data_IF_492332343184
#
_entry.id   IF_492332343184
#
_cell.length_a   1.000
_cell.length_b   1.000
_cell.length_c   1.000
_cell.angle_alpha   90.00
_cell.angle_beta   90.00
_cell.angle_gamma   90.00
#
_symmetry.space_group_name_H-M   'P 1'
#
loop_
_entity.id
_entity.type
_entity.pdbx_description
1 polymer ?
#
# COMPACT_ATOMS: atom_id res chain seq x y z
N UNK A 1 17.48 26.60 21.86
CA UNK A 1 17.75 27.09 20.46
C UNK A 1 18.04 26.34 19.85
N UNK A 2 17.63 24.81 19.15
CA UNK A 2 18.49 24.70 18.11
C UNK A 2 18.90 25.39 17.07
N UNK A 3 20.36 25.09 16.68
CA UNK A 3 21.14 25.81 15.31
C UNK A 3 20.05 25.05 14.33
N UNK A 4 19.09 25.76 13.72
CA UNK A 4 18.83 25.36 12.40
C UNK A 4 19.62 25.86 10.81
N UNK A 5 20.05 24.86 10.78
CA UNK A 5 21.01 24.15 9.70
C UNK A 5 20.26 24.23 8.48
N UNK A 6 21.21 25.31 7.90
CA UNK A 6 20.34 25.70 6.09
C UNK A 6 20.77 24.38 5.55
N UNK A 7 21.72 23.50 5.99
CA UNK A 7 21.85 22.00 5.36
C UNK A 7 21.04 21.01 5.32
N UNK A 8 20.86 20.09 4.57
CA UNK A 8 19.87 18.86 4.52
C UNK A 8 21.44 18.20 5.18
N UNK A 9 20.76 16.96 6.60
CA UNK A 9 21.54 16.18 6.50
C UNK A 9 21.38 15.07 5.62
N UNK A 10 20.86 14.36 4.54
CA UNK A 10 21.66 13.72 3.15
C UNK A 10 21.91 14.72 2.07
N UNK A 11 22.67 14.56 1.30
CA UNK A 11 22.44 15.90 0.38
C UNK A 11 23.44 14.98 -0.95
N UNK A 12 23.19 15.31 -1.80
CA UNK A 12 24.10 14.46 -3.13
C UNK A 12 25.54 15.07 -3.20
N UNK A 13 26.46 14.61 -3.67
CA UNK A 13 28.02 14.32 -3.70
C UNK A 13 28.24 15.82 -4.41
N UNK A 14 28.73 16.76 -3.91
CA UNK A 14 29.24 17.76 -4.79
C UNK A 14 28.56 19.99 -4.68
N UNK A 15 27.53 19.53 -3.68
CA UNK A 15 26.97 20.75 -2.99
C UNK A 15 27.44 20.77 -1.54
N UNK A 16 27.88 21.79 -1.37
CA UNK A 16 27.93 22.38 -0.07
C UNK A 16 27.56 23.39 0.41
N UNK A 17 27.34 24.74 -0.22
CA UNK A 17 26.43 25.71 -0.11
C UNK A 17 25.42 25.60 0.74
N UNK A 18 25.14 26.73 1.55
CA UNK A 18 23.94 26.56 2.74
C UNK A 18 22.40 26.90 1.51
N UNK A 19 21.02 26.21 1.53
CA UNK A 19 20.28 26.59 0.87
C UNK A 19 19.64 27.99 1.78
N UNK A 20 19.38 28.75 0.76
CA UNK A 20 18.47 29.97 0.56
C UNK A 20 17.46 29.63 1.20
N UNK A 21 16.62 30.41 2.55
CA UNK A 21 15.27 30.61 3.11
C UNK A 21 14.72 31.86 3.30
N UNK A 22 13.49 31.76 2.40
CA UNK A 22 13.03 32.75 1.75
C UNK A 22 11.22 32.78 2.75
N UNK A 23 10.69 34.28 2.60
CA UNK A 23 9.06 34.22 3.34
C UNK A 23 8.64 33.54 2.08
N UNK A 24 7.31 33.06 2.27
CA UNK A 24 6.37 32.55 1.47
C UNK A 24 6.02 33.00 -0.02
N UNK A 25 5.39 34.46 0.72
CA UNK A 25 5.24 35.29 -0.38
C UNK A 25 6.17 36.35 -1.07
N UNK A 26 7.13 35.92 -0.80
CA UNK A 26 8.68 36.46 -1.75
C UNK A 26 9.17 35.07 -2.85
N UNK A 27 8.46 34.04 -2.25
CA UNK A 27 8.82 32.76 -3.04
C UNK A 27 7.50 32.59 -4.66
N UNK A 28 6.36 32.60 -4.05
CA UNK A 28 5.00 32.41 -4.46
C UNK A 28 4.35 33.37 -4.66
N UNK A 29 3.62 33.58 -5.57
CA UNK A 29 2.56 34.48 -6.38
C UNK A 29 1.30 33.47 -6.30
N UNK A 30 0.35 34.01 -5.15
CA UNK A 30 -0.91 33.43 -5.01
C UNK A 30 -2.19 34.00 -5.37
N UNK A 31 -2.03 34.99 -6.41
CA UNK A 31 -3.27 35.25 -6.96
C UNK A 31 -3.88 35.19 -7.87
N UNK A 32 -3.43 34.17 -8.25
CA UNK A 32 -4.37 33.20 -9.54
C UNK A 32 -5.60 32.53 -8.65
N UNK A 33 -6.72 33.01 -9.24
CA UNK A 33 -7.98 31.99 -8.68
C UNK A 33 -8.65 30.72 -9.17
N UNK A 34 -8.83 30.20 -7.92
CA UNK A 34 -9.68 28.72 -8.10
C UNK A 34 -10.69 29.13 -8.19
N UNK A 35 -11.58 28.03 -8.89
CA UNK A 35 -13.59 28.03 -9.07
C UNK A 35 -13.81 27.27 -7.85
N UNK A 36 -15.38 27.44 -7.74
CA UNK A 36 -16.26 26.91 -6.45
C UNK A 36 -16.49 25.39 -7.42
N UNK A 37 -16.69 24.98 -8.50
CA UNK A 37 -17.16 23.42 -8.62
C UNK A 37 -17.19 22.65 -7.71
N UNK A 38 -18.17 22.03 -7.31
CA UNK A 38 -18.28 20.65 -6.84
C UNK A 38 -18.14 19.59 -7.40
N UNK A 39 -17.75 18.26 -6.67
CA UNK A 39 -17.57 17.22 -7.12
C UNK A 39 -18.68 16.56 -7.96
N UNK A 40 -19.63 17.11 -7.88
CA UNK A 40 -21.01 16.83 -8.72
C UNK A 40 -20.91 17.32 -10.25
N UNK A 41 -20.10 18.66 -10.07
CA UNK A 41 -20.22 19.28 -11.44
C UNK A 41 -18.94 19.09 -12.44
N UNK A 42 -18.37 17.92 -11.90
CA UNK A 42 -17.15 17.35 -12.84
C UNK A 42 -17.18 16.26 -13.70
N UNK A 43 -17.03 16.45 -14.59
CA UNK A 43 -16.94 14.92 -15.46
C UNK A 43 -15.03 13.82 -15.58
N UNK A 44 -15.41 13.06 -15.71
CA UNK A 44 -13.77 12.46 -16.85
C UNK A 44 -14.03 11.98 -18.15
N UNK A 45 -15.39 12.03 -18.48
CA UNK A 45 -16.13 11.80 -19.86
C UNK A 45 -15.62 13.35 -20.55
N UNK A 46 -16.57 14.61 -20.32
CA UNK A 46 -16.70 15.25 -20.94
C UNK A 46 -16.58 16.52 -20.31
N UNK A 47 -15.78 17.81 -21.38
CA UNK A 47 -15.38 18.83 -20.91
C UNK A 47 -14.01 18.55 -21.57
N UNK A 48 -13.15 19.79 -22.00
CA UNK A 48 -11.98 20.10 -22.30
C UNK A 48 -11.13 21.18 -21.47
N UNK A 49 -11.87 21.45 -20.56
CA UNK A 49 -10.73 22.27 -19.40
C UNK A 49 -10.60 20.92 -18.40
N UNK A 50 -9.32 20.63 -17.76
CA UNK A 50 -9.34 19.77 -16.59
C UNK A 50 -9.38 21.28 -15.30
N UNK A 51 -10.02 20.48 -14.39
CA UNK A 51 -10.12 20.36 -12.87
C UNK A 51 -9.52 19.98 -11.35
N UNK A 52 -8.38 20.58 -10.67
CA UNK A 52 -7.96 20.04 -10.24
C UNK A 52 -8.57 20.02 -8.55
N UNK A 53 -9.26 19.19 -7.95
CA UNK A 53 -10.17 19.51 -6.95
C UNK A 53 -9.50 19.01 -5.88
N UNK A 54 -10.02 19.46 -4.60
CA UNK A 54 -9.05 19.50 -3.05
C UNK A 54 -8.88 17.93 -3.12
N UNK A 55 -10.02 17.24 -3.00
CA UNK A 55 -10.15 15.67 -2.45
C UNK A 55 -9.41 15.09 -3.59
N UNK A 56 -9.30 15.06 -4.63
CA UNK A 56 -8.23 14.52 -5.67
C UNK A 56 -6.83 14.87 -5.27
N UNK A 57 -6.22 16.27 -4.45
CA UNK A 57 -4.93 16.36 -4.49
C UNK A 57 -4.94 15.61 -2.90
N UNK A 58 -5.68 15.34 -2.15
CA UNK A 58 -5.58 14.87 -0.59
C UNK A 58 -5.32 13.43 -1.12
N UNK A 59 -6.13 12.53 -1.87
CA UNK A 59 -6.00 11.49 -2.02
C UNK A 59 -5.38 10.19 -3.52
N UNK A 60 -5.62 11.21 -4.66
CA UNK A 60 -5.56 10.72 -5.84
C UNK A 60 -3.73 11.35 -6.11
N UNK A 61 -3.72 12.33 -6.05
CA UNK A 61 -2.76 12.83 -6.75
C UNK A 61 -1.42 12.67 -5.70
N UNK A 62 0.01 12.40 -6.43
CA UNK A 62 1.17 12.80 -5.98
C UNK A 62 1.82 13.90 -5.85
N UNK A 63 2.70 14.35 -5.14
CA UNK A 63 3.81 14.87 -5.21
C UNK A 63 3.96 15.95 -6.56
N UNK A 64 3.64 15.64 -7.36
CA UNK A 64 3.69 16.04 -9.19
C UNK A 64 2.38 15.06 -9.89
N UNK A 65 1.87 16.53 -10.23
CA UNK A 65 0.35 15.72 -11.44
C UNK A 65 1.09 16.31 -12.66
N UNK A 66 1.49 15.02 -13.19
CA UNK A 66 1.82 15.12 -14.98
C UNK A 66 0.13 14.87 -15.76
N UNK A 67 0.36 16.16 -15.50
CA UNK A 67 -1.65 16.42 -16.58
C UNK A 67 -1.45 15.04 -17.80
N UNK A 68 -0.35 14.89 -18.20
CA UNK A 68 -0.76 13.98 -19.95
C UNK A 68 -1.05 12.17 -19.13
N UNK A 69 -1.08 12.27 -18.13
CA UNK A 69 -0.91 10.50 -17.30
C UNK A 69 -1.88 10.81 -16.62
N UNK A 70 -2.14 11.77 -15.23
CA UNK A 70 -3.19 11.63 -14.54
C UNK A 70 -4.61 11.83 -15.23
N UNK A 71 -5.22 10.85 -14.46
CA UNK A 71 -6.88 11.07 -14.49
C UNK A 71 -7.32 12.02 -14.04
N UNK A 72 -7.48 13.27 -14.42
CA UNK A 72 -8.20 14.58 -14.05
C UNK A 72 -9.21 14.75 -14.35
N UNK A 73 -10.18 15.05 -13.69
CA UNK A 73 -11.79 15.36 -13.92
C UNK A 73 -11.98 16.88 -15.05
N UNK A 74 -12.51 17.17 -15.53
CA UNK A 74 -12.43 17.85 -16.77
C UNK A 74 -14.25 18.69 -16.20
N UNK A 75 -13.99 20.12 -16.60
CA UNK A 75 -15.98 20.95 -16.38
C UNK A 75 -16.42 20.67 -17.51
N UNK A 76 -17.94 20.43 -17.76
CA UNK A 76 -18.73 20.15 -18.62
C UNK A 76 -19.25 21.49 -19.03
N UNK A 77 -19.19 21.43 -20.50
CA UNK A 77 -19.69 22.77 -20.69
C UNK A 77 -19.15 24.46 -20.72
N UNK A 78 -17.98 24.25 -20.69
CA UNK A 78 -16.77 25.50 -20.26
C UNK A 78 -15.71 25.21 -20.87
N UNK A 79 -14.86 26.04 -22.00
CA UNK A 79 -13.95 26.31 -22.85
C UNK A 79 -12.82 27.14 -21.82
N UNK A 80 -12.18 27.42 -22.56
CA UNK A 80 -10.44 27.72 -21.82
C UNK A 80 -10.73 29.44 -21.72
N UNK A 81 -11.39 29.70 -22.59
CA UNK A 81 -11.65 31.32 -22.48
C UNK A 81 -12.87 31.70 -21.34
N UNK A 82 -13.52 31.04 -20.89
CA UNK A 82 -14.35 31.54 -19.53
C UNK A 82 -13.11 31.02 -18.23
N UNK A 83 -12.04 30.86 -18.52
CA UNK A 83 -11.28 30.60 -17.53
C UNK A 83 -9.59 32.26 -17.55
N UNK A 84 -9.75 32.75 -18.37
CA UNK A 84 -8.87 33.76 -18.44
C UNK A 84 -8.77 34.59 -16.82
N UNK A 85 -7.18 34.54 -16.72
CA UNK A 85 -6.17 34.27 -15.39
C UNK A 85 -6.53 33.31 -14.29
N UNK A 86 -6.78 32.04 -14.58
CA UNK A 86 -7.16 31.53 -13.84
C UNK A 86 -6.62 29.81 -14.43
N UNK A 87 -5.76 30.00 -15.12
CA UNK A 87 -4.98 28.57 -16.00
C UNK A 87 -4.04 28.69 -15.10
N UNK A 88 -3.08 27.51 -14.71
CA UNK A 88 -2.60 26.89 -14.43
C UNK A 88 -1.22 26.93 -15.48
N UNK A 89 0.03 26.96 -14.92
CA UNK A 89 0.72 26.56 -16.03
C UNK A 89 2.01 25.50 -14.85
N UNK A 90 2.89 24.70 -15.84
CA UNK A 90 3.93 24.49 -15.59
C UNK A 90 4.70 24.93 -14.20
N UNK A 91 4.83 23.79 -12.82
CA UNK A 91 5.12 24.56 -12.14
C UNK A 91 5.09 24.83 -10.92
N UNK A 92 3.40 25.44 -11.28
CA UNK A 92 2.08 25.66 -10.53
C UNK A 92 1.75 24.72 -9.00
N UNK A 93 2.36 25.40 -8.16
CA UNK A 93 1.51 24.07 -7.27
C UNK A 93 0.40 24.17 -6.66
N UNK A 94 -0.49 23.67 -6.49
CA UNK A 94 -1.60 23.36 -5.84
C UNK A 94 -1.95 22.83 -4.48
N UNK A 95 -2.03 23.69 -3.21
CA UNK A 95 -2.41 23.13 -2.24
C UNK A 95 -3.92 23.08 -1.93
N UNK A 96 -4.03 22.38 -0.87
CA UNK A 96 -5.91 21.70 -0.55
C UNK A 96 -5.60 22.46 0.78
N UNK A 97 -6.32 23.66 0.82
CA UNK A 97 -6.46 24.15 2.09
C UNK A 97 -7.59 23.49 3.13
N UNK A 98 -7.71 22.54 2.78
CA UNK A 98 -9.05 22.28 3.83
C UNK A 98 -8.98 20.27 3.65
N UNK A 99 -8.70 19.69 4.67
CA UNK A 99 -9.00 18.53 5.19
C UNK A 99 -9.88 18.50 6.40
N UNK A 100 -10.43 16.93 6.92
CA UNK A 100 -10.56 16.09 8.13
C UNK A 100 -9.61 15.46 8.87
N UNK A 101 -8.15 15.84 8.62
CA UNK A 101 -6.92 15.35 9.12
C UNK A 101 -6.09 16.59 9.04
N UNK A 102 -4.68 16.10 9.48
CA UNK A 102 -3.10 16.68 9.33
C UNK A 102 -2.54 16.92 7.94
N UNK A 103 -3.46 15.94 7.00
CA UNK A 103 -2.79 16.12 5.34
C UNK A 103 -3.52 17.62 4.78
N UNK A 104 -4.02 18.27 5.36
CA UNK A 104 -4.53 19.70 5.22
C UNK A 104 -2.86 20.74 4.92
N UNK A 105 -2.72 21.47 3.71
CA UNK A 105 -1.86 21.32 3.62
C UNK A 105 -1.07 20.71 2.41
N UNK A 106 -1.65 19.69 1.89
CA UNK A 106 -1.17 18.23 0.86
C UNK A 106 -0.75 19.49 -0.24
N UNK A 107 0.43 19.66 -1.09
CA UNK A 107 0.65 20.46 -2.49
C UNK A 107 0.74 19.05 -3.39
N UNK A 108 0.51 19.22 -4.46
CA UNK A 108 0.62 19.00 -6.03
C UNK A 108 0.80 20.22 -6.84
N UNK A 109 2.53 19.55 -7.31
CA UNK A 109 3.06 20.26 -8.36
C UNK A 109 2.95 20.32 -10.02
N UNK A 110 2.18 21.20 -10.50
CA UNK A 110 1.96 20.58 -11.94
C UNK A 110 2.76 20.57 -12.98
N UNK A 111 3.01 19.68 -13.67
CA UNK A 111 3.82 19.62 -14.96
C UNK A 111 3.15 18.79 -16.11
N UNK A 112 3.62 18.91 -17.03
CA UNK A 112 3.40 18.18 -18.41
C UNK A 112 2.38 18.90 -19.49
N UNK A 113 1.95 20.09 -18.66
CA UNK A 113 1.00 20.52 -19.74
C UNK A 113 0.45 20.69 -21.39
N UNK A 114 1.51 20.45 -21.92
CA UNK A 114 1.39 20.45 -23.73
C UNK A 114 0.11 21.06 -23.86
N UNK A 115 -0.01 22.40 -23.60
CA UNK A 115 -1.12 23.02 -24.10
C UNK A 115 -2.56 22.88 -23.37
N UNK A 116 -2.85 21.60 -22.43
CA UNK A 116 -4.01 21.38 -21.77
C UNK A 116 -4.55 22.45 -21.09
N UNK A 117 -5.63 23.14 -21.17
CA UNK A 117 -6.54 23.66 -20.20
C UNK A 117 -6.52 22.80 -18.90
N UNK A 118 -6.09 24.08 -18.04
CA UNK A 118 -5.86 22.88 -16.69
C UNK A 118 -6.26 24.14 -15.27
N UNK A 119 -7.64 24.01 -14.27
CA UNK A 119 -7.15 25.21 -13.62
C UNK A 119 -7.87 24.57 -11.64
N UNK A 120 -7.40 25.50 -10.47
CA UNK A 120 -7.78 25.12 -9.71
C UNK A 120 -9.02 25.47 -8.94
N UNK A 121 -9.65 24.27 -8.50
CA UNK A 121 -10.98 23.88 -8.43
C UNK A 121 -11.37 24.42 -6.42
N UNK A 122 -12.24 23.77 -5.97
CA UNK A 122 -12.65 24.03 -4.77
C UNK A 122 -11.82 23.62 -4.28
N UNK A 123 -11.99 24.56 -2.70
CA UNK A 123 -10.61 24.15 -1.49
C UNK A 123 -9.26 24.29 -1.95
N UNK A 124 -8.88 24.75 -2.74
CA UNK A 124 -7.27 24.91 -3.64
C UNK A 124 -6.75 26.08 -3.18
N UNK A 125 -5.66 25.99 -3.37
CA UNK A 125 -4.46 27.30 -3.24
C UNK A 125 -3.85 27.17 -4.01
N UNK A 126 -3.79 28.41 -5.82
CA UNK A 126 -2.42 27.94 -6.42
C UNK A 126 -1.68 28.83 -5.85
N UNK A 127 -0.12 28.67 -5.89
CA UNK A 127 1.15 29.01 -5.55
C UNK A 127 1.93 29.27 -6.70
N UNK A 128 2.60 29.90 -7.25
CA UNK A 128 3.21 30.64 -8.73
C UNK A 128 4.10 30.62 -8.23
N UNK A 129 5.32 29.80 -8.42
CA UNK A 129 6.74 30.62 -7.89
C UNK A 129 7.00 31.54 -8.65
N UNK A 130 7.49 32.57 -8.41
CA UNK A 130 8.24 33.84 -8.64
C UNK A 130 9.17 33.95 -9.51
N UNK A 131 10.17 32.68 -9.42
CA UNK A 131 11.53 32.14 -10.54
C UNK A 131 11.29 30.95 -10.57
N UNK A 132 11.37 30.48 -11.82
CA UNK A 132 11.55 28.91 -12.25
C UNK A 132 12.02 28.58 -10.89
N UNK A 133 11.74 27.13 -10.74
CA UNK A 133 12.71 26.25 -10.04
C UNK A 133 12.66 24.93 -11.02
N UNK A 134 13.43 23.71 -10.48
CA UNK A 134 13.16 22.18 -11.15
C UNK A 134 11.89 22.18 -11.14
N UNK A 135 10.99 20.98 -11.76
CA UNK A 135 10.08 20.73 -11.71
C UNK A 135 10.18 19.50 -10.83
N UNK A 136 8.79 19.02 -10.11
CA UNK A 136 8.74 18.66 -8.89
C UNK A 136 9.87 18.74 -7.16
N UNK A 137 10.57 19.73 -7.84
CA UNK A 137 11.37 19.97 -6.31
C UNK A 137 10.64 20.83 -5.56
N UNK A 138 9.03 21.68 -6.12
CA UNK A 138 8.57 22.17 -4.85
C UNK A 138 7.43 21.17 -4.41
N UNK A 139 6.91 20.16 -5.29
CA UNK A 139 5.43 18.89 -4.84
C UNK A 139 6.40 18.17 -3.80
N UNK A 140 7.24 17.90 -3.73
CA UNK A 140 8.52 16.96 -2.78
C UNK A 140 8.11 17.62 -1.43
N UNK A 141 9.07 19.26 -1.95
CA UNK A 141 9.51 19.76 -0.54
C UNK A 141 8.60 20.01 0.37
N UNK A 142 7.26 20.68 -0.27
CA UNK A 142 6.11 20.96 0.64
C UNK A 142 5.59 19.99 1.04
N UNK A 143 5.49 18.57 0.46
CA UNK A 143 4.94 18.04 1.30
C UNK A 143 6.16 16.78 2.45
N UNK A 144 6.98 17.99 2.43
CA UNK A 144 8.22 16.72 3.41
C UNK A 144 7.68 17.39 5.02
N UNK A 145 8.49 16.89 5.82
CA UNK A 145 8.23 17.31 7.24
C UNK A 145 8.75 18.89 7.41
N UNK A 146 10.03 18.72 6.85
CA UNK A 146 10.54 20.09 7.44
C UNK A 146 9.48 21.21 6.67
N UNK A 147 9.14 21.16 5.65
CA UNK A 147 8.02 22.40 5.48
C UNK A 147 6.80 22.18 5.61
N UNK A 148 5.96 21.25 6.25
CA UNK A 148 4.43 20.45 6.55
C UNK A 148 4.16 21.18 8.12
N UNK A 149 5.36 20.82 8.93
CA UNK A 149 5.79 21.39 10.34
C UNK A 149 5.06 22.12 10.64
N UNK A 150 5.77 23.56 9.58
CA UNK A 150 5.15 24.94 9.81
C UNK A 150 3.72 25.20 10.06
N UNK A 151 2.87 24.37 9.10
CA UNK A 151 1.75 23.97 8.87
C UNK A 151 0.60 23.88 10.09
N UNK A 152 1.09 22.88 10.78
CA UNK A 152 0.22 22.43 11.87
C UNK A 152 -0.14 23.13 12.83
N UNK A 153 0.57 24.26 13.24
CA UNK A 153 0.24 25.08 14.39
C UNK A 153 -0.76 26.50 13.90
N UNK A 154 -0.74 26.37 12.02
CA UNK A 154 -1.65 27.15 11.44
C UNK A 154 -2.65 26.76 10.88
N UNK A 155 -3.17 25.55 11.15
CA UNK A 155 -4.06 25.15 10.54
C UNK A 155 -5.82 25.23 12.07
N UNK A 156 -6.82 25.30 11.40
CA UNK A 156 -7.66 26.11 11.73
C UNK A 156 -9.13 24.86 11.76
N UNK A 157 -9.83 24.88 13.31
CA UNK A 157 -11.17 23.69 12.90
C UNK A 157 -10.70 22.78 14.12
N UNK A 158 -12.26 21.70 14.26
CA UNK A 158 -11.91 20.66 14.75
C UNK A 158 -12.44 19.06 14.38
N UNK A 159 -13.29 19.57 13.63
CA UNK A 159 -13.19 18.14 12.84
C UNK A 159 -12.91 18.22 11.13
N UNK A 160 -12.83 19.67 11.04
CA UNK A 160 -12.51 19.55 9.13
C UNK A 160 -11.41 20.50 9.80
N UNK A 161 -9.83 20.99 9.48
CA UNK A 161 -8.91 21.65 9.33
C UNK A 161 -8.93 22.52 8.00
N UNK A 162 -8.77 23.83 8.56
CA UNK A 162 -8.86 24.24 7.13
C UNK A 162 -6.95 25.35 7.06
N UNK A 163 -6.64 25.89 6.70
CA UNK A 163 -5.34 26.55 5.94
C UNK A 163 -5.99 27.94 5.48
N UNK A 164 -5.80 29.55 5.83
CA UNK A 164 -5.97 30.56 5.02
C UNK A 164 -4.77 31.08 4.23
N UNK A 165 -4.99 31.79 3.14
CA UNK A 165 -3.60 32.11 2.40
C UNK A 165 -2.85 32.96 3.32
N UNK A 166 -3.81 33.92 4.00
CA UNK A 166 -2.75 34.19 5.04
C UNK A 166 -1.67 34.09 5.86
N UNK A 167 -2.38 32.89 6.43
CA UNK A 167 -1.28 32.03 7.11
C UNK A 167 -0.35 30.70 6.85
N UNK A 168 -0.50 30.57 5.54
CA UNK A 168 0.75 30.08 4.28
C UNK A 168 1.77 30.89 4.24
N UNK A 169 1.29 32.40 4.04
CA UNK A 169 1.91 33.45 3.84
C UNK A 169 3.40 33.44 5.34
N UNK A 170 2.84 33.30 6.07
CA UNK A 170 3.72 33.51 7.35
C UNK A 170 4.76 32.42 7.35
N UNK A 171 4.90 31.33 6.32
CA UNK A 171 6.22 30.27 6.55
C UNK A 171 7.58 30.50 6.03
N UNK A 172 8.32 29.50 5.71
CA UNK A 172 9.25 30.25 5.10
C UNK A 172 9.47 28.65 4.34
N UNK A 173 10.10 29.13 3.32
CA UNK A 173 11.05 28.42 2.04
C UNK A 173 11.92 28.18 2.13
N UNK A 174 12.49 26.52 1.93
CA UNK A 174 14.29 26.38 1.77
C UNK A 174 14.56 25.94 0.26
N UNK A 175 15.19 26.25 -0.24
CA UNK A 175 15.38 25.54 -1.57
C UNK A 175 17.03 25.82 -1.66
N UNK A 176 17.80 24.76 -2.54
CA UNK A 176 19.20 25.13 -2.82
C UNK A 176 18.97 26.50 -4.02
N UNK A 177 19.95 27.04 -4.27
CA UNK A 177 20.09 28.14 -5.20
C UNK A 177 20.79 27.85 -6.57
N UNK A 178 21.28 26.78 -6.59
CA UNK A 178 21.40 25.59 -8.02
C UNK A 178 20.43 24.74 -8.39
N UNK A 179 19.72 25.20 -9.55
CA UNK A 179 19.19 24.55 -10.14
C UNK A 179 18.92 22.97 -9.92
N UNK A 180 20.95 22.54 -10.62
CA UNK A 180 20.99 21.41 -10.75
C UNK A 180 20.97 20.49 -9.79
N UNK A 181 20.96 21.12 -8.51
CA UNK A 181 20.71 20.11 -6.69
C UNK A 181 18.76 19.93 -6.94
N UNK A 182 18.44 21.09 -7.29
CA UNK A 182 16.98 21.15 -7.49
C UNK A 182 16.35 20.02 -8.18
N UNK A 183 17.20 19.47 -9.29
CA UNK A 183 16.24 18.88 -10.06
C UNK A 183 16.98 17.51 -10.08
N UNK A 184 17.89 17.10 -9.11
CA UNK A 184 18.35 15.50 -8.86
C UNK A 184 17.77 15.47 -7.76
N UNK A 185 16.71 16.31 -6.72
CA UNK A 185 16.52 15.94 -5.43
C UNK A 185 14.83 15.11 -6.03
N UNK A 186 14.14 16.41 -7.28
CA UNK A 186 13.27 15.87 -7.77
C UNK A 186 12.57 14.18 -8.40
N UNK A 187 14.50 14.49 -9.52
CA UNK A 187 14.48 13.14 -10.17
C UNK A 187 14.40 11.92 -9.25
N UNK A 188 15.22 12.38 -7.50
CA UNK A 188 15.28 10.67 -7.17
C UNK A 188 13.91 10.67 -6.23
N UNK A 189 12.83 11.45 -5.75
CA UNK A 189 11.64 11.57 -5.27
C UNK A 189 10.55 11.21 -6.60
N UNK A 190 11.16 11.05 -7.99
CA UNK A 190 9.95 11.08 -9.08
C UNK A 190 10.37 9.38 -8.83
N UNK A 191 11.54 9.24 -9.46
CA UNK A 191 11.92 7.59 -9.56
C UNK A 191 11.41 6.76 -8.24
N UNK A 192 12.00 7.38 -6.87
CA UNK A 192 10.92 6.72 -5.29
C UNK A 192 9.31 6.37 -5.89
N UNK A 193 8.66 7.64 -6.46
CA UNK A 193 7.06 7.56 -6.60
C UNK A 193 6.61 6.34 -7.72
N UNK A 194 7.70 6.42 -8.96
CA UNK A 194 7.57 5.60 -9.62
C UNK A 194 7.63 4.27 -9.62
N UNK A 195 8.46 3.91 -8.61
CA UNK A 195 9.06 2.64 -8.27
C UNK A 195 7.77 2.02 -7.34
N UNK A 196 7.20 2.79 -6.23
CA UNK A 196 5.67 2.53 -5.29
C UNK A 196 5.05 2.44 -5.95
N UNK A 197 4.54 3.29 -7.16
CA UNK A 197 3.18 2.90 -7.56
C UNK A 197 3.55 1.84 -8.65
N UNK A 198 4.76 1.07 -9.52
CA UNK A 198 4.76 0.11 -10.32
C UNK A 198 4.37 -0.74 -9.27
N UNK A 199 4.83 -0.99 -8.15
CA UNK A 199 5.13 -2.16 -6.96
C UNK A 199 3.65 -2.40 -6.03
N UNK A 200 3.23 -1.16 -5.78
CA UNK A 200 1.46 -1.55 -5.58
C UNK A 200 0.70 -1.66 -6.80
N UNK A 201 1.04 -1.41 -8.03
CA UNK A 201 -0.11 -1.65 -9.29
C UNK A 201 0.05 -3.20 -9.26
N UNK A 202 1.35 -4.15 -9.09
CA UNK A 202 1.78 -5.26 -9.32
C UNK A 202 1.17 -6.21 -8.26
N UNK A 203 1.12 -5.65 -7.21
CA UNK A 203 0.46 -6.29 -5.68
C UNK A 203 -0.96 -6.50 -5.74
N UNK A 204 -1.66 -5.59 -6.14
CA UNK A 204 -3.10 -5.63 -6.31
C UNK A 204 -3.48 -6.25 -7.71
N UNK A 205 -3.03 -6.42 -8.73
CA UNK A 205 -2.99 -7.10 -10.05
C UNK A 205 -3.03 -8.61 -9.85
N UNK A 206 -2.01 -8.84 -8.72
CA UNK A 206 -1.11 -10.37 -8.72
C UNK A 206 -2.51 -11.01 -7.70
N UNK A 207 -2.89 -9.74 -6.46
CA UNK A 207 -4.09 -10.07 -5.29
C UNK A 207 -5.11 -10.66 -6.00
N UNK A 208 -5.29 -9.69 -7.16
CA UNK A 208 -6.98 -10.01 -7.94
C UNK A 208 -6.46 -11.18 -8.41
N UNK A 209 -5.73 -11.49 -9.59
CA UNK A 209 -5.44 -12.74 -10.13
C UNK A 209 -5.43 -14.13 -9.15
N UNK A 210 -5.04 -14.06 -7.86
CA UNK A 210 -4.94 -15.30 -6.99
C UNK A 210 -6.03 -15.33 -6.73
N UNK A 211 -7.01 -14.58 -6.75
CA UNK A 211 -8.47 -14.17 -6.13
C UNK A 211 -9.49 -14.90 -7.20
N UNK A 212 -9.55 -14.47 -8.45
CA UNK A 212 -10.02 -15.00 -9.34
C UNK A 212 -9.42 -16.76 -9.24
N UNK A 213 -7.88 -16.45 -9.48
CA UNK A 213 -7.70 -18.62 -9.53
C UNK A 213 -8.30 -18.99 -8.43
N UNK A 214 -8.42 -19.02 -7.49
CA UNK A 214 -9.12 -19.38 -6.55
C UNK A 214 -10.43 -19.89 -6.94
N UNK A 215 -11.59 -18.95 -7.61
CA UNK A 215 -12.46 -19.02 -7.76
C UNK A 215 -13.24 -19.80 -8.82
N UNK A 216 -11.82 -19.95 -9.88
CA UNK A 216 -12.35 -20.71 -10.88
C UNK A 216 -11.28 -22.27 -10.86
N UNK A 217 -10.29 -22.14 -10.35
CA UNK A 217 -9.48 -23.77 -10.42
C UNK A 217 -9.89 -24.07 -8.73
N UNK A 218 -10.92 -23.84 -8.07
CA UNK A 218 -11.82 -24.90 -6.93
C UNK A 218 -12.64 -25.39 -7.95
N UNK A 219 -13.74 -26.10 -7.61
CA UNK A 219 -14.60 -26.28 -7.74
C UNK A 219 -15.74 -25.34 -6.97
N UNK A 220 -16.88 -24.97 -7.82
CA UNK A 220 -18.24 -24.22 -7.19
C UNK A 220 -19.33 -25.21 -7.64
N UNK A 221 -19.91 -23.95 -6.54
CA UNK A 221 -21.53 -24.60 -6.37
C UNK A 221 -22.11 -26.29 -6.79
N UNK A 222 -21.36 -27.03 -6.09
CA UNK A 222 -21.61 -28.19 -6.26
C UNK A 222 -20.80 -28.90 -7.09
N UNK A 223 -20.56 -28.30 -8.08
CA UNK A 223 -19.52 -29.20 -9.20
C UNK A 223 -18.44 -30.07 -8.42
N UNK A 224 -18.03 -30.78 -8.94
CA UNK A 224 -17.06 -31.61 -8.70
C UNK A 224 -15.54 -31.37 -10.33
N UNK A 225 -15.79 -30.14 -10.76
CA UNK A 225 -15.28 -29.68 -11.83
C UNK A 225 -14.79 -28.30 -11.60
N UNK A 226 -13.72 -28.17 -11.97
CA UNK A 226 -13.80 -26.76 -12.15
C UNK A 226 -13.65 -26.07 -13.35
N UNK A 227 -13.59 -24.87 -13.33
CA UNK A 227 -13.75 -23.78 -14.63
C UNK A 227 -12.98 -23.63 -15.29
N UNK A 228 -11.50 -23.69 -14.70
CA UNK A 228 -10.12 -23.93 -15.69
C UNK A 228 -9.49 -24.48 -14.80
N UNK A 229 -8.79 -25.51 -15.30
CA UNK A 229 -8.27 -27.06 -15.07
C UNK A 229 -6.91 -26.86 -16.26
N UNK A 230 -5.68 -27.18 -15.23
CA UNK A 230 -4.57 -27.49 -16.06
C UNK A 230 -4.93 -29.01 -17.19
N UNK A 231 -3.83 -28.79 -18.30
CA UNK A 231 -4.59 -29.68 -19.54
C UNK A 231 -3.98 -31.35 -19.31
N UNK A 232 -4.49 -31.94 -19.35
CA UNK A 232 -4.24 -33.44 -19.28
C UNK A 232 -5.13 -34.50 -18.14
N UNK A 233 -5.67 -33.11 -16.83
CA UNK A 233 -6.68 -33.95 -15.93
C UNK A 233 -8.56 -34.21 -16.35
N UNK A 234 -8.95 -34.76 -16.61
CA UNK A 234 -10.43 -34.88 -16.63
C UNK A 234 -11.00 -35.28 -15.76
N UNK A 235 -10.40 -36.03 -14.94
CA UNK A 235 -11.60 -37.25 -13.75
C UNK A 235 -12.20 -36.00 -12.60
N UNK A 236 -13.04 -35.96 -12.41
CA UNK A 236 -14.00 -35.19 -10.92
C UNK A 236 -13.14 -35.74 -10.35
N UNK A 237 -12.93 -34.26 -8.99
CA UNK A 237 -12.63 -33.95 -8.11
C UNK A 237 -13.02 -35.24 -6.75
N UNK A 238 -12.74 -35.35 -6.01
CA UNK A 238 -13.25 -36.34 -4.58
C UNK A 238 -13.71 -34.75 -3.54
N UNK A 239 -15.10 -35.56 -2.70
CA UNK A 239 -14.97 -35.08 -1.69
C UNK A 239 -14.75 -35.40 -0.74
N UNK A 240 -13.87 -35.39 0.48
CA UNK A 240 -12.94 -36.23 1.26
C UNK A 240 -13.19 -35.09 2.91
N UNK A 241 -13.50 -35.59 3.85
CA UNK A 241 -12.93 -35.34 4.85
C UNK A 241 -11.49 -35.25 5.74
N UNK A 242 -11.42 -33.99 6.44
CA UNK A 242 -10.03 -33.87 6.94
C UNK A 242 -9.05 -34.87 7.43
N UNK A 243 -10.08 -35.71 8.39
CA UNK A 243 -9.49 -36.66 8.98
C UNK A 243 -9.13 -37.57 8.50
N UNK A 244 -9.92 -38.25 7.46
CA UNK A 244 -9.46 -39.53 6.60
C UNK A 244 -8.22 -39.01 5.99
N UNK A 245 -7.83 -37.28 5.16
CA UNK A 245 -6.47 -37.23 4.58
C UNK A 245 -5.45 -37.08 5.57
N UNK A 246 -5.71 -36.54 6.39
CA UNK A 246 -4.27 -35.61 7.63
C UNK A 246 -4.49 -36.36 9.06
N UNK A 247 -3.62 -36.67 9.35
CA UNK A 247 -3.81 -36.63 11.05
C UNK A 247 -3.76 -35.53 11.94
N UNK A 248 -4.71 -35.10 12.60
CA UNK A 248 -5.34 -33.47 13.05
C UNK A 248 -4.37 -33.40 14.66
N UNK A 249 -4.15 -32.82 14.91
CA UNK A 249 -2.95 -32.47 16.17
C UNK A 249 -3.26 -30.95 16.98
N UNK A 250 -2.47 -30.17 17.02
CA UNK A 250 -1.82 -28.80 17.80
C UNK A 250 -0.53 -28.74 18.51
N UNK A 251 -0.11 -27.53 17.97
CA UNK A 251 1.13 -27.12 18.95
C UNK A 251 0.75 -26.77 19.91
N UNK A 252 2.26 -26.66 20.81
CA UNK A 252 2.57 -26.56 22.33
C UNK A 252 2.57 -25.12 23.01
N UNK A 253 2.33 -24.86 23.50
CA UNK A 253 2.80 -23.25 24.70
C UNK A 253 4.51 -23.42 24.32
N UNK A 254 4.61 -22.07 23.53
CA UNK A 254 5.80 -21.18 23.89
C UNK A 254 5.72 -20.28 24.03
N UNK A 255 6.56 -19.45 25.41
CA UNK A 255 6.48 -17.77 25.38
C UNK A 255 7.12 -17.03 24.67
N UNK A 256 6.56 -16.12 24.31
CA UNK A 256 6.83 -15.37 23.13
C UNK A 256 8.79 -14.53 23.61
N UNK A 257 8.91 -14.54 24.93
CA UNK A 257 9.77 -14.38 25.16
C UNK A 257 11.60 -15.26 25.35
N UNK A 258 10.68 -16.34 24.74
CA UNK A 258 12.08 -17.82 24.40
C UNK A 258 12.15 -17.29 22.62
N UNK A 259 11.82 -16.59 22.15
CA UNK A 259 11.54 -16.33 20.10
C UNK A 259 12.62 -14.86 20.19
N UNK A 260 13.62 -15.30 19.33
CA UNK A 260 14.00 -14.20 18.35
C UNK A 260 13.61 -13.63 17.45
N UNK A 261 13.52 -11.96 16.88
CA UNK A 261 12.72 -11.41 16.21
C UNK A 261 13.11 -11.83 14.70
N UNK A 262 14.67 -12.05 14.38
CA UNK A 262 14.70 -12.39 13.65
C UNK A 262 15.73 -14.25 13.17
N UNK A 263 15.99 -14.80 12.31
CA UNK A 263 16.70 -16.07 12.00
C UNK A 263 18.15 -15.77 12.40
N UNK A 264 18.84 -16.21 13.26
CA UNK A 264 20.31 -16.64 13.58
C UNK A 264 20.29 -17.71 13.73
N UNK A 265 21.65 -18.56 13.62
CA UNK A 265 22.03 -19.77 13.49
C UNK A 265 21.85 -20.56 14.62
N UNK A 266 21.36 -19.68 15.62
CA UNK A 266 20.86 -20.75 16.97
C UNK A 266 19.39 -20.77 16.96
N UNK A 267 18.96 -19.92 16.70
CA UNK A 267 17.96 -19.36 16.63
C UNK A 267 17.24 -20.24 14.97
N UNK A 268 16.95 -20.87 14.19
CA UNK A 268 16.57 -21.17 12.86
C UNK A 268 15.51 -21.57 12.02
N UNK A 269 14.32 -22.05 13.10
CA UNK A 269 13.09 -22.70 13.03
C UNK A 269 11.97 -21.27 13.38
N UNK A 270 11.04 -21.10 12.26
CA UNK A 270 10.21 -19.87 12.82
C UNK A 270 9.35 -20.46 13.20
N UNK A 271 8.84 -19.86 14.38
CA UNK A 271 7.95 -19.57 15.22
C UNK A 271 6.46 -19.51 14.90
N UNK A 272 4.94 -20.23 14.67
CA UNK A 272 3.94 -19.64 14.33
C UNK A 272 2.82 -19.78 15.63
N UNK A 273 2.16 -18.61 15.46
CA UNK A 273 0.97 -18.00 16.63
C UNK A 273 0.01 -17.39 15.70
N UNK A 274 -1.43 -17.54 16.42
CA UNK A 274 -2.67 -16.73 15.95
C UNK A 274 -2.67 -15.52 15.67
N UNK A 275 -1.37 -14.46 15.18
CA UNK A 275 -1.10 -13.20 14.77
C UNK A 275 -1.54 -12.60 13.31
N UNK A 276 -1.91 -11.69 13.32
CA UNK A 276 -2.67 -11.01 11.96
C UNK A 276 -1.48 -10.98 11.07
N UNK A 277 -0.41 -10.35 11.75
CA UNK A 277 0.84 -9.97 10.39
C UNK A 277 1.81 -10.85 10.38
N UNK A 278 2.26 -11.00 8.89
CA UNK A 278 3.35 -11.95 8.68
C UNK A 278 3.10 -12.84 8.72
N UNK A 279 2.05 -13.36 8.55
CA UNK A 279 1.41 -15.09 8.22
C UNK A 279 1.07 -15.64 9.39
N UNK A 280 1.19 -14.65 10.68
CA UNK A 280 1.72 -15.73 12.10
C UNK A 280 2.93 -16.06 12.79
N UNK A 281 3.62 -15.20 12.04
CA UNK A 281 5.00 -15.35 12.49
C UNK A 281 5.42 -14.96 13.49
N UNK A 282 5.57 -15.49 14.46
CA UNK A 282 5.75 -14.65 15.91
C UNK A 282 7.48 -14.40 16.08
N UNK A 283 8.40 -15.11 15.72
CA UNK A 283 9.75 -15.25 15.55
C UNK A 283 10.13 -16.32 15.49
N UNK A 284 11.52 -16.85 15.59
CA UNK A 284 12.67 -18.08 15.59
C UNK A 284 12.60 -18.53 16.67
N UNK A 285 13.00 -20.00 17.08
CA UNK A 285 13.34 -20.97 17.69
C UNK A 285 14.28 -21.67 17.92
N UNK A 286 14.91 -21.75 18.54
CA UNK A 286 16.01 -23.41 18.53
C UNK A 286 15.39 -24.60 18.61
N UNK A 287 14.20 -25.01 18.66
CA UNK A 287 13.73 -26.33 18.29
C UNK A 287 12.87 -26.39 17.51
N UNK A 288 12.19 -27.39 16.48
CA UNK A 288 10.69 -27.71 15.85
C UNK A 288 10.18 -28.25 16.47
N UNK A 289 8.53 -28.15 15.70
CA UNK A 289 7.73 -29.53 16.73
C UNK A 289 7.24 -30.40 14.77
N UNK A 290 7.43 -29.69 14.08
CA UNK A 290 6.76 -30.15 12.61
C UNK A 290 7.46 -29.77 11.59
N UNK A 291 7.31 -30.35 10.14
CA UNK A 291 7.46 -30.41 9.27
C UNK A 291 6.82 -30.85 8.03
N UNK A 292 6.70 -29.46 6.56
CA UNK A 292 5.91 -29.52 5.69
C UNK A 292 4.49 -29.94 5.81
N UNK A 293 3.73 -29.30 6.79
CA UNK A 293 2.59 -29.18 7.98
C UNK A 293 1.46 -28.32 7.11
N UNK A 294 0.26 -28.28 7.51
CA UNK A 294 -0.87 -27.26 7.27
C UNK A 294 -1.09 -26.68 8.59
N UNK A 295 -1.07 -25.66 9.18
CA UNK A 295 -1.58 -25.05 9.98
C UNK A 295 -3.03 -23.86 10.32
N UNK A 296 -3.92 -24.00 11.62
CA UNK A 296 -5.15 -23.26 10.95
C UNK A 296 -4.55 -22.43 12.69
N UNK A 297 -5.10 -21.40 12.66
CA UNK A 297 -5.55 -20.51 13.57
C UNK A 297 -6.90 -21.05 14.52
N UNK A 298 -7.07 -21.25 15.59
CA UNK A 298 -7.67 -21.99 16.05
C UNK A 298 -8.62 -20.94 17.00
N UNK A 299 -8.20 -20.06 17.43
CA UNK A 299 -9.02 -18.95 18.68
C UNK A 299 -8.44 -17.40 17.79
N UNK A 300 -9.48 -16.29 18.37
CA UNK A 300 -9.24 -15.06 18.22
C UNK A 300 -10.02 -14.68 16.70
N UNK A 301 -9.67 -13.52 16.45
CA UNK A 301 -10.32 -12.75 15.04
C UNK A 301 -9.70 -13.48 14.03
N UNK A 302 -8.94 -14.25 13.95
CA UNK A 302 -8.25 -15.13 12.58
C UNK A 302 -8.62 -16.77 12.89
N UNK A 303 -9.59 -16.69 13.92
CA UNK A 303 -10.00 -18.51 14.04
C UNK A 303 -10.75 -19.02 12.32
N UNK A 304 -10.07 -20.33 12.02
CA UNK A 304 -10.13 -20.66 10.60
C UNK A 304 -9.14 -20.23 9.24
N UNK A 305 -8.32 -19.23 9.25
CA UNK A 305 -6.78 -18.95 8.97
C UNK A 305 -5.98 -20.24 8.42
N UNK A 306 -6.10 -20.66 7.49
CA UNK A 306 -5.14 -22.19 7.08
C UNK A 306 -3.95 -21.38 5.87
N UNK A 307 -2.71 -22.15 6.93
CA UNK A 307 -1.83 -21.89 6.24
C UNK A 307 -1.00 -22.91 6.02
N UNK A 308 -0.23 -23.16 4.77
CA UNK A 308 0.90 -24.14 4.72
C UNK A 308 2.39 -23.94 4.70
N UNK A 309 2.94 -24.53 5.51
CA UNK A 309 4.17 -24.49 6.41
C UNK A 309 5.20 -25.27 5.85
N UNK A 310 6.21 -24.73 4.99
CA UNK A 310 7.43 -25.28 4.00
C UNK A 310 8.58 -25.87 4.96
N UNK A 311 9.16 -26.68 5.20
CA UNK A 311 10.51 -26.89 6.00
C UNK A 311 9.76 -27.17 7.85
N UNK A 312 10.98 -27.02 8.16
CA UNK A 312 10.65 -27.25 10.08
C UNK A 312 10.50 -26.08 10.69
N UNK A 313 9.33 -25.87 11.24
CA UNK A 313 8.75 -24.69 12.15
C UNK A 313 8.41 -25.25 13.47
N UNK A 314 8.10 -24.47 14.34
CA UNK A 314 7.06 -24.48 15.77
C UNK A 314 6.00 -23.64 15.53
N UNK A 315 5.38 -24.00 16.29
CA UNK A 315 3.79 -23.17 16.49
C UNK A 315 2.87 -23.41 17.88
N UNK A 316 2.57 -22.75 17.98
CA UNK A 316 1.75 -22.03 19.36
C UNK A 316 0.51 -23.50 19.69
N UNK A 317 -0.13 -23.30 20.92
CA UNK A 317 -1.13 -23.84 21.04
C UNK A 317 -2.39 -23.51 20.94
N UNK A 318 -1.98 -22.01 20.26
CA UNK A 318 -3.27 -21.81 19.42
C UNK A 318 -3.02 -21.87 18.13
N UNK A 319 -2.46 -23.03 17.43
CA UNK A 319 -2.26 -23.48 16.10
C UNK A 319 -2.95 -24.83 16.02
N UNK A 320 -3.76 -25.26 15.49
CA UNK A 320 -4.07 -26.50 14.69
C UNK A 320 -3.16 -26.76 14.08
N UNK A 321 -2.79 -28.04 13.62
CA UNK A 321 -1.67 -28.83 12.46
C UNK A 321 -2.42 -29.82 12.34
N UNK A 322 -2.20 -29.99 10.69
CA UNK A 322 -3.05 -31.12 9.59
C UNK A 322 -1.37 -32.03 9.35
N UNK A 323 -1.07 -33.13 9.72
CA UNK A 323 0.22 -33.90 9.43
C UNK A 323 -0.07 -34.45 8.19
N UNK A 324 0.50 -34.92 7.03
CA UNK A 324 0.51 -35.54 6.26
C UNK A 324 -0.07 -37.27 6.72
N UNK A 325 -1.10 -37.66 6.29
CA UNK A 325 -1.38 -39.31 5.98
C UNK A 325 -1.52 -39.72 5.02
N UNK A 326 -2.59 -39.57 4.04
CA UNK A 326 -3.40 -40.39 3.12
C UNK A 326 -2.83 -39.23 1.71
N UNK A 327 -2.39 -38.03 2.01
CA UNK A 327 -2.13 -36.68 0.88
C UNK A 327 -0.96 -36.18 1.69
N UNK A 328 0.07 -35.66 0.87
CA UNK A 328 0.76 -34.55 1.43
C UNK A 328 0.31 -33.73 1.84
N UNK A 329 0.48 -32.98 2.45
CA UNK A 329 0.01 -31.34 2.68
C UNK A 329 0.99 -30.38 2.04
N UNK A 330 0.12 -29.04 1.49
CA UNK A 330 0.73 -28.42 0.57
C UNK A 330 -0.30 -27.67 0.07
N UNK A 331 0.62 -26.42 -0.53
CA UNK A 331 -0.33 -25.15 -0.91
C UNK A 331 -1.77 -25.52 -1.26
N UNK A 332 -2.06 -26.04 -2.10
CA UNK A 332 -3.02 -26.30 -2.92
C UNK A 332 -4.48 -27.03 -1.67
N UNK A 333 -3.72 -27.87 -0.43
CA UNK A 333 -4.99 -28.02 0.16
C UNK A 333 -5.25 -27.20 1.13
N UNK A 334 -4.60 -26.50 1.76
CA UNK A 334 -4.47 -24.91 2.54
C UNK A 334 -5.25 -24.40 1.57
N UNK A 335 -5.21 -24.02 0.30
CA UNK A 335 -6.12 -22.93 -0.27
C UNK A 335 -7.65 -24.23 -0.47
N UNK A 336 -7.79 -24.79 -0.38
CA UNK A 336 -9.38 -25.77 -0.25
C UNK A 336 -9.53 -25.50 1.50
N UNK A 337 -8.64 -25.92 2.24
CA UNK A 337 -9.33 -25.51 3.19
C UNK A 337 -9.31 -23.57 3.27
N UNK A 338 -9.02 -23.42 3.06
CA UNK A 338 -9.56 -21.65 3.31
C UNK A 338 -10.75 -20.99 2.60
N UNK A 339 -10.95 -21.84 1.58
CA UNK A 339 -12.39 -21.73 0.80
C UNK A 339 -14.01 -22.43 1.80
N UNK A 340 -13.69 -22.96 2.88
CA UNK A 340 -14.47 -23.51 3.34
C UNK A 340 -14.37 -23.14 5.15
N UNK A 341 -13.05 -23.23 5.72
CA UNK A 341 -12.96 -22.84 6.97
C UNK A 341 -13.59 -22.35 7.96
N UNK A 342 -13.72 -20.97 7.22
CA UNK A 342 -14.28 -19.86 7.92
C UNK A 342 -15.89 -20.04 8.91
N UNK A 343 -16.44 -20.32 7.59
CA UNK A 343 -17.65 -21.35 7.59
C UNK A 343 -18.13 -21.21 8.99
N UNK A 344 -17.10 -22.64 9.05
CA UNK A 344 -17.04 -23.87 10.38
C UNK A 344 -16.76 -22.76 11.94
N UNK A 345 -16.36 -21.65 11.61
CA UNK A 345 -16.16 -21.04 12.93
C UNK A 345 -16.88 -20.49 14.18
N UNK A 346 -16.73 -20.93 15.16
CA UNK A 346 -17.87 -20.85 16.17
C UNK A 346 -18.02 -19.37 16.76
N UNK A 347 -18.66 -17.97 16.80
CA UNK A 347 -18.44 -17.09 17.13
C UNK A 347 -19.55 -16.75 17.93
N UNK A 348 -19.39 -18.34 19.23
CA UNK A 348 -20.18 -18.06 20.19
C UNK A 348 -18.83 -17.46 21.45
N UNK A 349 -18.66 -16.02 21.94
CA UNK A 349 -17.71 -15.24 22.65
C UNK A 349 -16.62 -15.24 21.69
N UNK A 350 -15.30 -15.83 22.12
CA UNK A 350 -13.90 -15.83 21.44
C UNK A 350 -14.22 -16.25 20.10
N UNK A 351 -14.24 -16.47 18.94
CA UNK A 351 -13.80 -17.11 17.81
C UNK A 351 -13.10 -17.77 17.79
N UNK A 352 -13.99 -19.33 16.95
CA UNK A 352 -13.04 -21.10 17.57
C UNK A 352 -12.97 -21.88 16.07
N UNK A 353 -12.03 -22.19 16.07
CA UNK A 353 -12.04 -23.46 15.10
C UNK A 353 -11.60 -24.59 15.54
N UNK A 354 -12.37 -25.36 16.24
CA UNK A 354 -11.61 -26.31 16.94
C UNK A 354 -11.39 -28.10 16.22
N UNK A 355 -10.14 -28.16 16.63
CA UNK A 355 -9.64 -29.75 16.34
C UNK A 355 -10.60 -30.52 15.60
N UNK A 356 -11.86 -30.92 16.46
CA UNK A 356 -12.54 -32.04 15.99
C UNK A 356 -13.62 -31.67 14.83
N UNK A 357 -14.05 -30.33 15.05
CA UNK A 357 -14.44 -29.62 13.82
C UNK A 357 -13.74 -29.42 12.48
N UNK A 358 -12.65 -28.40 12.77
CA UNK A 358 -11.64 -29.04 11.84
C UNK A 358 -11.57 -30.55 10.89
N UNK A 359 -11.75 -31.76 11.66
CA UNK A 359 -11.14 -32.99 11.26
C UNK A 359 -12.53 -33.38 10.33
N UNK A 360 -14.01 -32.92 10.58
CA UNK A 360 -14.49 -32.90 10.35
C UNK A 360 -15.16 -32.41 8.94
N UNK A 361 -14.29 -31.20 8.80
CA UNK A 361 -14.59 -30.38 7.27
C UNK A 361 -14.65 -31.46 6.26
N UNK A 362 -15.08 -31.12 5.15
CA UNK A 362 -15.23 -31.97 3.92
C UNK A 362 -14.69 -30.82 3.05
N UNK A 363 -13.39 -31.46 2.06
CA UNK A 363 -13.00 -30.62 0.70
C UNK A 363 -12.67 -31.18 -0.57
N UNK A 364 -12.72 -30.53 -1.67
CA UNK A 364 -12.69 -31.25 -2.65
C UNK A 364 -11.10 -31.15 -3.00
N UNK A 365 -10.52 -32.02 -3.22
CA UNK A 365 -9.62 -32.30 -3.98
C UNK A 365 -9.45 -33.45 -5.02
N UNK A 366 -8.42 -33.27 -5.63
CA UNK A 366 -7.89 -33.40 -7.22
C UNK A 366 -7.93 -35.24 -6.97
N UNK A 367 -8.00 -36.02 -7.78
CA UNK A 367 -7.71 -37.87 -7.87
C UNK A 367 -6.28 -37.94 -7.94
N UNK A 368 -5.84 -37.10 -8.78
CA UNK A 368 -4.33 -37.08 -9.03
C UNK A 368 -3.56 -36.50 -8.20
N UNK A 369 -2.73 -36.99 -7.48
CA UNK A 369 -1.08 -36.53 -6.64
C UNK A 369 -0.27 -34.90 -7.60
N UNK A 370 0.10 -35.53 -9.18
CA UNK A 370 0.06 -34.57 -10.20
C UNK A 370 -0.78 -33.33 -10.26
N UNK A 371 -1.71 -33.38 -9.89
CA UNK A 371 -2.78 -32.21 -10.65
C UNK A 371 -2.74 -31.65 -9.01
N UNK A 372 -2.50 -31.82 -7.95
CA UNK A 372 -2.47 -31.51 -6.41
C UNK A 372 -0.97 -30.32 -6.80
N UNK A 373 0.07 -31.32 -7.13
CA UNK A 373 1.53 -30.89 -6.50
C UNK A 373 1.21 -29.48 -7.91
N UNK A 374 0.54 -29.28 -9.34
CA UNK A 374 0.56 -28.56 -10.10
C UNK A 374 -0.23 -27.04 -9.35
N UNK A 375 -0.99 -27.26 -8.80
CA UNK A 375 -1.89 -26.34 -8.15
C UNK A 375 -1.33 -25.48 -7.11
N UNK A 376 -0.64 -26.80 -5.75
CA UNK A 376 0.31 -26.27 -5.27
C UNK A 376 1.37 -25.41 -5.44
N UNK A 377 2.01 -25.63 -6.60
CA UNK A 377 2.98 -25.00 -7.17
C UNK A 377 2.24 -23.41 -7.69
N UNK A 378 1.60 -23.45 -8.07
CA UNK A 378 1.25 -22.08 -9.04
C UNK A 378 0.80 -21.32 -7.59
N UNK A 379 -0.31 -21.78 -6.95
CA UNK A 379 -0.41 -20.97 -5.83
C UNK A 379 0.46 -20.68 -4.91
N UNK A 380 1.86 -21.06 -4.58
CA UNK A 380 2.86 -20.79 -4.02
C UNK A 380 3.78 -19.71 -4.72
N UNK A 381 3.91 -20.18 -5.99
CA UNK A 381 4.48 -18.60 -6.53
C UNK A 381 4.02 -17.61 -6.90
N UNK A 382 2.32 -17.44 -6.98
CA UNK A 382 1.62 -16.32 -6.59
C UNK A 382 1.47 -15.61 -5.21
N UNK A 383 1.85 -16.49 -4.30
CA UNK A 383 1.85 -15.98 -2.58
C UNK A 383 3.34 -15.16 -2.50
N UNK A 384 4.22 -16.13 -3.28
CA UNK A 384 5.55 -15.56 -2.77
C UNK A 384 5.92 -14.07 -3.77
N UNK A 385 5.59 -14.11 -4.89
CA UNK A 385 5.14 -12.74 -5.90
C UNK A 385 4.71 -12.08 -5.03
N UNK A 386 3.47 -11.39 -4.58
CA UNK A 386 2.80 -10.88 -3.56
C UNK A 386 3.17 -10.41 -2.48
N UNK A 387 3.79 -11.49 -1.39
CA UNK A 387 4.89 -10.92 -0.61
C UNK A 387 6.16 -10.46 -1.15
N UNK A 388 7.15 -10.80 -2.31
CA UNK A 388 7.52 -9.57 -2.53
C UNK A 388 7.28 -8.20 -3.08
N UNK A 389 6.31 -8.28 -3.59
CA UNK A 389 5.70 -7.04 -4.15
C UNK A 389 5.45 -6.04 -2.84
N UNK A 390 4.40 -6.53 -1.99
CA UNK A 390 4.55 -6.74 -0.90
C UNK A 390 5.49 -5.81 0.23
N UNK A 391 6.20 -6.35 0.13
CA UNK A 391 7.91 -6.24 1.10
C UNK A 391 8.54 -5.20 0.59
N UNK A 392 8.67 -5.14 -0.80
CA UNK A 392 9.64 -3.78 -1.34
C UNK A 392 8.95 -2.77 -1.39
N UNK A 393 7.59 -2.85 -1.94
CA UNK A 393 6.83 -1.84 -1.33
C UNK A 393 6.90 -0.85 0.11
N UNK A 394 6.86 -2.17 0.93
CA UNK A 394 6.78 -0.92 2.48
C UNK A 394 8.37 -0.89 2.72
N UNK A 395 9.52 -1.10 2.13
CA UNK A 395 10.66 -1.05 1.99
C UNK A 395 10.53 0.66 1.16
N UNK A 396 10.23 0.35 0.13
CA UNK A 396 10.20 1.99 -0.66
C UNK A 396 9.61 3.15 -0.08
N UNK A 397 8.50 2.88 0.69
CA UNK A 397 7.63 3.84 1.75
C UNK A 397 8.54 3.93 2.68
N UNK A 398 8.76 3.08 3.37
CA UNK A 398 10.16 3.61 4.29
C UNK A 398 11.12 4.61 4.55
N UNK A 399 11.58 4.03 2.94
CA UNK A 399 12.95 4.80 2.43
C UNK A 399 12.44 6.25 1.88
N UNK A 400 11.39 6.56 1.22
CA UNK A 400 10.78 7.91 1.01
C UNK A 400 10.36 9.08 1.55
N UNK A 401 10.00 7.69 3.00
CA UNK A 401 9.68 9.37 4.18
C UNK A 401 10.83 9.37 5.21
N UNK A 402 12.04 8.47 4.93
CA UNK A 402 13.16 8.93 5.67
C UNK A 402 13.97 9.91 4.82
N UNK A 403 14.02 9.64 3.45
CA UNK A 403 14.63 10.49 2.78
C UNK A 403 13.90 12.11 3.06
N UNK A 404 12.49 12.21 2.79
CA UNK A 404 11.88 13.57 2.83
C UNK A 404 12.23 13.86 4.19
N UNK A 405 12.68 13.12 5.09
CA UNK A 405 12.72 13.68 6.98
C UNK A 405 14.38 14.34 6.48
N UNK A 406 15.51 13.95 5.77
CA UNK A 406 16.75 14.48 5.88
C UNK A 406 16.65 15.12 4.64
N UNK A 407 16.35 14.84 3.45
CA UNK A 407 17.01 15.82 2.39
C UNK A 407 16.61 17.22 2.36
N UNK A 408 15.56 17.26 3.01
CA UNK A 408 15.19 18.83 2.93
C UNK A 408 15.13 19.56 4.73
N UNK A 409 15.29 20.73 4.71
CA UNK A 409 15.74 21.50 5.56
C UNK A 409 14.42 22.67 5.69
#
# INVERSE_FOLDING_TARGET
MTKITDIPAIRFKGFSDTWEQRKFDEVFDCTVPNNTLSRAELSYDEGTVLNVHYGDVLIKYGSVLDVQKDDIPRIPYRCREDFNGALLQDGDVIIADTAEDETTGKACEIGNLQGRAIVSGLHTMVCRPRHRMALGYLGHYLNSNAYHHQLLPLMQGIKVLSLSRSNIQKTSVSYPTVEKEQQLIANYFSQLDNLITLHQRKYDKLTNVKKSMLEKMFPQNGSNVPEIRFKGFTEAWEQRKVSELFKVTRGYVLAATLTEPAKTDEMPYPVYSSQTKDNGLMGYYKDYLYEDAITWTTDGANAGTVNYRAGKFYCTNVCGVLLSNEVTANQMIAEALNNVAKGYVSYVGNPKLMNNVMADIEIMIPTHAEEREKLSVFFRNLDTLITLHQRELEKLKKLKKACLEKMFV
#
